data_IF_057393896887
#
_entry.id   IF_057393896887
#
_cell.length_a   1.000
_cell.length_b   1.000
_cell.length_c   1.000
_cell.angle_alpha   90.00
_cell.angle_beta   90.00
_cell.angle_gamma   90.00
#
_symmetry.space_group_name_H-M   'P 1'
#
loop_
_entity.id
_entity.type
_entity.pdbx_description
1 polymer ?
#
# COMPACT_ATOMS: atom_id res chain seq x y z
N UNK A 1 -3.94 -30.34 15.81
CA UNK A 1 -4.19 -29.41 15.56
C UNK A 1 -3.82 -28.22 15.75
N UNK A 2 -3.65 -27.21 14.79
CA UNK A 2 -2.67 -25.90 15.02
C UNK A 2 -4.15 -24.73 14.84
N UNK A 3 -3.79 -24.47 15.72
CA UNK A 3 -5.18 -22.72 15.68
C UNK A 3 -4.31 -21.41 15.83
N UNK A 4 -4.26 -20.68 14.71
CA UNK A 4 -3.46 -19.19 14.52
C UNK A 4 -4.19 -18.20 14.51
N UNK A 5 -4.17 -17.04 15.67
CA UNK A 5 -5.01 -15.78 15.20
C UNK A 5 -3.65 -14.93 15.13
N UNK A 6 -3.20 -14.13 14.24
CA UNK A 6 -2.85 -13.38 13.65
C UNK A 6 -2.59 -11.64 13.56
N UNK A 7 -2.91 -11.12 14.51
CA UNK A 7 -3.34 -9.55 14.59
C UNK A 7 -2.30 -8.21 14.12
N UNK A 8 -3.43 -7.89 12.82
CA UNK A 8 -2.85 -6.72 12.80
C UNK A 8 -2.40 -5.59 13.89
N UNK A 9 -1.69 -4.68 13.77
CA UNK A 9 -1.77 -3.49 14.81
C UNK A 9 -2.71 -2.04 14.36
N UNK A 10 -2.45 -1.41 15.64
CA UNK A 10 -3.91 -0.23 14.99
C UNK A 10 -2.43 1.05 14.90
N UNK A 11 -2.66 1.64 14.66
CA UNK A 11 -2.02 2.72 14.21
C UNK A 11 -1.28 3.82 15.41
N UNK A 12 -1.92 3.60 16.46
CA UNK A 12 -1.38 3.91 17.97
C UNK A 12 -0.13 2.58 18.60
N UNK A 13 -0.16 1.96 17.82
CA UNK A 13 0.60 0.90 18.30
C UNK A 13 1.40 0.41 17.52
N UNK A 14 1.72 1.74 16.34
CA UNK A 14 3.16 1.63 15.02
C UNK A 14 4.16 2.06 16.30
N UNK A 15 5.53 1.39 16.34
CA UNK A 15 6.37 2.13 16.65
C UNK A 15 7.24 3.56 16.47
N UNK A 16 7.61 4.32 17.40
CA UNK A 16 7.95 5.45 16.87
C UNK A 16 9.13 5.84 16.00
N UNK A 17 9.71 4.46 16.48
CA UNK A 17 10.81 4.52 14.98
C UNK A 17 10.60 4.58 13.98
N UNK A 18 9.19 3.79 13.84
CA UNK A 18 8.78 3.73 12.33
C UNK A 18 8.81 5.06 11.53
N UNK A 19 8.84 6.56 12.40
CA UNK A 19 9.06 7.75 11.76
C UNK A 19 10.33 8.59 10.73
N UNK A 20 11.26 7.18 11.56
CA UNK A 20 12.44 7.62 10.61
C UNK A 20 12.30 7.26 9.01
N UNK A 21 10.98 6.51 8.01
CA UNK A 21 10.94 6.06 7.34
C UNK A 21 10.41 7.52 6.28
N UNK A 22 9.93 8.50 7.28
CA UNK A 22 9.16 9.95 6.84
C UNK A 22 10.49 10.29 6.48
N UNK A 23 11.57 10.74 6.93
CA UNK A 23 12.53 11.63 7.63
C UNK A 23 13.62 10.94 6.14
N UNK A 24 13.78 9.92 6.37
CA UNK A 24 14.08 9.14 5.16
C UNK A 24 14.01 9.43 3.82
N UNK A 25 12.51 9.01 3.72
CA UNK A 25 11.88 9.79 2.30
C UNK A 25 12.70 11.19 1.80
N UNK A 26 12.07 12.31 2.94
CA UNK A 26 12.28 13.51 2.50
C UNK A 26 13.99 13.81 2.57
N UNK A 27 14.78 13.00 2.68
CA UNK A 27 16.19 13.49 3.18
C UNK A 27 16.43 12.99 1.43
N UNK A 28 16.05 11.33 1.15
CA UNK A 28 16.44 10.88 -0.17
C UNK A 28 16.06 12.13 -1.55
N UNK A 29 14.69 12.40 -1.30
CA UNK A 29 14.36 12.98 -2.57
C UNK A 29 15.21 14.53 -2.56
N UNK A 30 15.05 15.20 -1.39
CA UNK A 30 16.01 16.69 -1.29
C UNK A 30 17.68 16.01 -1.79
N UNK A 31 18.16 14.95 -1.41
CA UNK A 31 19.33 14.63 -1.87
C UNK A 31 19.55 14.46 -3.74
N UNK A 32 18.26 14.06 -4.05
CA UNK A 32 18.19 13.73 -5.86
C UNK A 32 17.38 14.89 -6.55
N UNK A 33 17.84 16.07 -5.24
CA UNK A 33 17.33 17.39 -6.18
C UNK A 33 18.17 17.33 -7.73
N UNK A 34 19.26 17.84 -7.13
CA UNK A 34 20.29 18.43 -8.79
C UNK A 34 20.02 17.12 -9.94
N UNK A 35 20.26 15.64 -9.44
CA UNK A 35 19.54 14.96 -10.45
C UNK A 35 18.45 14.87 -10.94
N UNK A 36 17.51 15.54 -10.64
CA UNK A 36 15.68 15.42 -10.89
C UNK A 36 15.93 16.60 -11.81
N UNK A 37 16.38 18.06 -11.50
CA UNK A 37 17.06 19.09 -12.29
C UNK A 37 17.84 18.76 -13.57
N UNK A 38 18.68 18.10 -13.51
CA UNK A 38 19.73 17.50 -14.76
C UNK A 38 18.50 17.12 -15.33
N UNK A 39 17.79 15.66 -15.54
CA UNK A 39 16.40 14.99 -16.14
C UNK A 39 15.66 16.26 -16.64
N UNK A 40 15.35 16.97 -16.20
CA UNK A 40 14.15 17.76 -16.26
C UNK A 40 14.75 18.98 -17.24
N UNK A 41 15.82 19.85 -17.20
CA UNK A 41 16.70 20.32 -18.11
C UNK A 41 16.81 19.48 -19.64
N UNK A 42 17.06 18.45 -19.35
CA UNK A 42 17.59 17.20 -20.61
C UNK A 42 16.11 16.95 -21.70
N UNK A 43 14.88 17.00 -20.56
CA UNK A 43 13.65 16.73 -21.33
C UNK A 43 13.14 18.19 -22.21
N UNK A 44 13.76 19.14 -21.18
CA UNK A 44 13.15 20.77 -21.02
C UNK A 44 14.13 21.37 -21.31
N UNK A 45 15.01 21.14 -22.73
CA UNK A 45 16.08 22.34 -22.97
C UNK A 45 15.71 23.50 -23.37
N UNK A 46 14.78 23.39 -24.29
CA UNK A 46 14.46 25.09 -24.93
C UNK A 46 13.45 25.49 -24.75
N UNK A 47 12.84 26.47 -25.46
CA UNK A 47 11.50 27.12 -25.49
C UNK A 47 10.62 26.19 -26.55
N UNK A 48 11.50 25.50 -27.56
CA UNK A 48 10.66 24.66 -28.47
C UNK A 48 10.54 22.80 -27.68
N UNK A 49 11.42 22.77 -27.05
CA UNK A 49 10.76 21.86 -25.86
C UNK A 49 9.57 21.79 -25.21
N UNK A 50 9.73 23.44 -24.47
CA UNK A 50 8.70 23.38 -23.32
C UNK A 50 7.22 23.64 -24.33
N UNK A 51 7.13 24.18 -25.60
CA UNK A 51 5.97 24.13 -26.52
C UNK A 51 5.42 23.01 -26.94
N UNK A 52 6.49 22.05 -27.14
CA UNK A 52 5.83 20.63 -27.61
C UNK A 52 5.78 19.41 -26.30
N UNK A 53 6.74 19.70 -25.46
CA UNK A 53 6.31 18.80 -24.72
C UNK A 53 5.15 19.15 -23.39
N UNK A 54 5.34 20.27 -23.07
CA UNK A 54 4.53 20.88 -21.80
C UNK A 54 2.94 21.53 -22.57
N UNK A 55 3.24 22.40 -23.42
CA UNK A 55 2.01 23.64 -24.06
C UNK A 55 1.23 22.86 -25.31
N UNK A 56 1.82 21.89 -25.92
CA UNK A 56 1.33 21.16 -26.99
C UNK A 56 -0.08 19.88 -26.31
N UNK A 57 0.96 19.34 -25.97
CA UNK A 57 0.60 17.93 -25.01
C UNK A 57 -0.59 18.56 -23.91
N UNK A 58 -0.35 19.24 -23.07
CA UNK A 58 -1.43 19.85 -22.19
C UNK A 58 -2.94 20.64 -23.08
N UNK A 59 -2.74 21.06 -24.35
CA UNK A 59 -3.63 22.00 -24.89
C UNK A 59 -4.64 20.36 -25.49
N UNK A 60 -4.00 19.55 -26.23
CA UNK A 60 -4.43 18.36 -26.52
C UNK A 60 -5.21 17.71 -25.84
N UNK A 61 -5.10 17.63 -24.28
CA UNK A 61 -5.78 16.62 -23.34
C UNK A 61 -6.96 17.75 -23.13
N UNK A 62 -6.58 18.91 -22.75
CA UNK A 62 -7.58 20.40 -22.40
C UNK A 62 -8.80 20.29 -23.55
N UNK A 63 -8.41 20.12 -24.62
CA UNK A 63 -9.39 20.21 -25.83
C UNK A 63 -10.43 19.04 -25.49
N UNK A 64 -9.95 17.97 -25.70
CA UNK A 64 -10.43 16.61 -25.75
C UNK A 64 -11.59 16.54 -24.30
N UNK A 65 -11.59 17.39 -23.35
CA UNK A 65 -12.09 17.81 -22.05
C UNK A 65 -13.43 18.31 -22.14
N UNK A 66 -13.27 19.85 -22.90
CA UNK A 66 -13.96 20.64 -22.87
C UNK A 66 -15.38 20.17 -24.00
N UNK A 67 -16.52 20.41 -23.43
CA UNK A 67 -17.47 20.24 -24.40
C UNK A 67 -17.79 20.72 -25.79
N UNK A 68 -17.67 20.20 -26.73
CA UNK A 68 -17.35 20.59 -27.75
C UNK A 68 -18.81 21.52 -28.49
N UNK A 69 -19.98 21.51 -28.10
CA UNK A 69 -21.08 22.61 -28.48
C UNK A 69 -20.99 23.33 -27.12
N UNK A 70 -20.10 24.36 -26.41
CA UNK A 70 -20.12 25.26 -25.59
C UNK A 70 -19.45 26.72 -26.50
N UNK A 71 -20.59 27.23 -26.42
CA UNK A 71 -20.59 28.70 -27.84
C UNK A 71 -19.38 29.09 -27.30
N UNK A 72 -18.87 29.50 -26.62
CA UNK A 72 -17.49 30.49 -25.85
C UNK A 72 -16.32 29.01 -26.29
N UNK A 73 -16.39 28.13 -26.68
CA UNK A 73 -15.29 26.92 -26.45
C UNK A 73 -13.77 27.55 -26.96
N UNK A 74 -13.69 28.05 -28.30
CA UNK A 74 -12.86 28.56 -29.33
C UNK A 74 -12.30 29.75 -28.24
N UNK A 75 -13.28 30.31 -27.85
CA UNK A 75 -12.09 31.43 -27.30
C UNK A 75 -11.42 30.76 -25.48
N UNK A 76 -12.01 30.04 -25.06
CA UNK A 76 -11.21 29.61 -24.08
C UNK A 76 -10.15 28.84 -24.28
N UNK A 77 -10.39 28.14 -26.16
CA UNK A 77 -9.05 27.30 -25.96
C UNK A 77 -7.62 28.14 -26.60
N UNK A 78 -8.07 29.40 -27.46
CA UNK A 78 -7.51 30.43 -27.55
C UNK A 78 -6.58 31.17 -26.28
N UNK A 79 -7.41 31.57 -25.27
CA UNK A 79 -7.34 32.05 -24.00
C UNK A 79 -6.13 31.13 -23.19
N UNK A 80 -6.16 29.65 -23.61
CA UNK A 80 -5.33 28.47 -23.01
C UNK A 80 -4.49 28.68 -23.40
N UNK A 81 -4.07 28.33 -24.70
CA UNK A 81 -2.95 28.42 -25.97
C UNK A 81 -2.40 29.71 -25.16
N UNK A 82 -2.99 31.09 -25.55
CA UNK A 82 -1.83 32.08 -25.29
C UNK A 82 -1.30 32.19 -24.13
N UNK A 83 -2.22 31.96 -22.46
CA UNK A 83 -1.91 31.26 -21.20
C UNK A 83 -0.65 30.63 -20.98
N UNK A 84 -0.34 29.70 -21.34
CA UNK A 84 0.47 28.17 -21.40
C UNK A 84 1.28 28.75 -22.28
N UNK A 85 1.71 29.13 -23.67
CA UNK A 85 2.79 29.88 -23.60
C UNK A 85 3.52 31.23 -23.09
N UNK A 86 3.05 31.89 -22.94
CA UNK A 86 3.23 32.98 -22.06
C UNK A 86 3.99 32.53 -20.79
N UNK A 87 3.28 31.61 -20.27
CA UNK A 87 4.45 31.14 -18.88
C UNK A 87 5.76 29.98 -19.31
N UNK A 88 6.34 30.43 -20.51
CA UNK A 88 7.50 29.82 -20.97
C UNK A 88 8.97 30.22 -19.90
N UNK A 89 8.63 31.79 -19.87
CA UNK A 89 9.91 32.68 -19.71
C UNK A 89 9.79 32.58 -18.03
N UNK A 90 8.41 32.70 -17.06
CA UNK A 90 8.87 32.19 -15.82
C UNK A 90 8.98 30.66 -15.89
N UNK A 91 9.15 29.78 -16.13
CA UNK A 91 9.72 28.40 -16.29
C UNK A 91 11.01 28.45 -16.10
N UNK A 92 11.93 28.85 -17.39
CA UNK A 92 13.48 28.85 -17.46
C UNK A 92 13.84 29.94 -16.05
N UNK A 93 13.38 30.71 -15.96
CA UNK A 93 13.89 31.53 -15.42
C UNK A 93 13.63 31.45 -13.49
N UNK A 94 12.89 30.34 -13.39
CA UNK A 94 12.60 29.95 -11.98
C UNK A 94 12.68 28.62 -11.84
N UNK A 95 12.85 28.11 -12.48
CA UNK A 95 13.39 26.38 -13.08
C UNK A 95 14.44 25.75 -12.12
N UNK A 96 15.80 26.76 -11.84
CA UNK A 96 16.66 26.49 -11.53
C UNK A 96 16.60 26.53 -9.88
N UNK A 97 15.95 27.99 -9.23
CA UNK A 97 15.79 28.43 -8.27
C UNK A 97 14.70 27.57 -7.49
N UNK A 98 13.92 27.04 -7.67
CA UNK A 98 13.01 26.29 -7.30
C UNK A 98 13.45 25.06 -7.21
N UNK A 99 14.95 24.48 -7.91
CA UNK A 99 15.47 23.23 -7.13
C UNK A 99 17.19 23.48 -6.51
N UNK A 100 17.34 25.02 -5.84
CA UNK A 100 17.79 25.34 -5.20
C UNK A 100 18.15 24.92 -4.16
N UNK A 101 18.69 24.69 -2.91
CA UNK A 101 19.23 24.49 -1.43
C UNK A 101 17.91 25.58 -1.01
N UNK A 102 16.86 24.65 -0.16
CA UNK A 102 15.60 25.98 0.38
C UNK A 102 14.38 25.67 -0.55
N UNK A 103 14.54 25.67 -1.82
CA UNK A 103 13.52 26.00 -2.99
C UNK A 103 12.72 25.67 -2.94
N UNK A 104 11.56 26.27 -3.24
CA UNK A 104 10.26 25.02 -3.73
C UNK A 104 9.80 23.68 -3.70
N UNK A 105 10.98 22.80 -4.27
CA UNK A 105 11.23 21.55 -4.85
C UNK A 105 11.43 20.94 -2.74
N UNK A 106 12.00 21.67 -2.28
CA UNK A 106 12.49 21.28 -1.03
C UNK A 106 11.45 21.14 -0.13
N UNK A 107 10.58 22.46 -0.04
CA UNK A 107 9.40 23.00 0.76
C UNK A 107 8.20 22.43 0.73
N UNK A 108 8.46 21.94 -0.52
CA UNK A 108 7.07 20.93 -1.07
C UNK A 108 7.44 19.44 -0.73
N UNK A 109 8.26 18.81 -0.89
CA UNK A 109 8.59 17.73 0.28
C UNK A 109 8.50 17.81 1.39
N UNK A 110 8.94 18.48 2.43
CA UNK A 110 8.32 19.05 3.99
C UNK A 110 7.33 19.17 4.38
N UNK A 111 6.70 19.45 3.35
CA UNK A 111 4.92 19.90 3.40
C UNK A 111 3.99 18.12 3.00
N UNK A 112 4.49 17.72 2.32
CA UNK A 112 4.23 16.37 1.73
C UNK A 112 4.88 15.31 2.59
N UNK A 113 5.63 15.32 3.26
CA UNK A 113 5.95 14.34 4.43
C UNK A 113 5.18 13.51 5.23
N UNK A 114 4.73 14.46 5.78
CA UNK A 114 3.99 13.66 6.80
C UNK A 114 2.93 13.07 6.44
N UNK A 115 1.93 13.84 5.23
CA UNK A 115 0.75 12.87 4.09
C UNK A 115 0.95 11.84 3.41
N UNK A 116 2.63 11.50 3.32
CA UNK A 116 3.50 10.20 2.76
C UNK A 116 3.32 9.19 4.03
N UNK A 117 3.88 9.62 4.77
CA UNK A 117 4.13 9.28 5.52
C UNK A 117 2.91 8.21 6.73
N UNK A 118 1.49 9.42 6.28
CA UNK A 118 0.03 8.60 7.14
C UNK A 118 -0.10 7.80 5.90
N UNK A 119 0.43 7.43 4.90
CA UNK A 119 -0.42 6.40 3.86
C UNK A 119 0.21 5.41 4.08
N UNK A 120 2.15 5.33 4.15
CA UNK A 120 2.71 4.25 4.53
C UNK A 120 2.02 3.73 5.71
N UNK A 121 1.57 3.97 6.82
CA UNK A 121 1.63 3.64 8.20
C UNK A 121 0.25 2.39 7.99
N UNK A 122 -0.90 3.05 7.04
CA UNK A 122 -2.03 2.33 6.59
C UNK A 122 -1.41 0.87 6.04
N UNK A 123 -0.35 0.69 4.69
CA UNK A 123 0.23 -0.30 4.44
C UNK A 123 0.95 -1.46 5.59
N UNK A 124 1.53 -0.46 6.57
CA UNK A 124 2.48 -0.87 7.85
C UNK A 124 1.69 -1.56 8.87
N UNK A 125 0.04 -1.42 9.45
CA UNK A 125 -0.70 -2.13 9.78
C UNK A 125 -0.65 -3.42 9.72
N UNK A 126 -0.82 -4.04 8.22
CA UNK A 126 -1.07 -5.39 8.39
C UNK A 126 0.59 -5.70 7.78
N UNK A 127 1.55 -5.27 7.72
CA UNK A 127 2.83 -5.87 7.61
C UNK A 127 4.18 -6.04 7.91
N UNK A 128 3.44 -4.24 8.84
CA UNK A 128 4.91 -4.10 9.78
C UNK A 128 6.46 -3.73 9.24
N UNK A 129 7.24 -3.74 9.97
CA UNK A 129 8.80 -3.30 9.48
C UNK A 129 9.43 -4.43 9.93
N UNK A 130 10.07 -5.63 9.15
CA UNK A 130 10.88 -6.36 9.23
C UNK A 130 11.60 -6.73 10.38
N UNK A 131 12.51 -5.27 10.13
CA UNK A 131 13.42 -4.75 10.93
C UNK A 131 13.12 -4.52 12.14
N UNK A 132 12.23 -3.98 12.62
CA UNK A 132 11.40 -3.34 13.98
C UNK A 132 10.87 -3.67 14.25
N UNK A 133 9.66 -4.17 13.95
CA UNK A 133 8.35 -4.92 13.95
C UNK A 133 7.11 -5.37 13.14
N UNK A 134 6.89 -6.57 13.40
CA UNK A 134 5.95 -8.42 12.45
C UNK A 134 5.06 -7.72 12.60
N UNK A 135 4.07 -7.70 11.94
CA UNK A 135 2.52 -7.12 11.80
C UNK A 135 1.97 -9.15 11.44
N UNK A 136 0.95 -9.30 11.04
CA UNK A 136 0.43 -10.23 11.25
C UNK A 136 0.46 -10.73 9.90
N UNK A 137 1.19 -10.20 8.57
CA UNK A 137 0.98 -11.03 7.13
C UNK A 137 2.33 -11.67 6.67
N UNK A 138 3.72 -11.06 7.31
CA UNK A 138 4.36 -12.24 7.68
C UNK A 138 4.19 -13.07 8.46
N UNK A 139 4.12 -12.98 9.36
CA UNK A 139 3.45 -14.51 10.35
C UNK A 139 2.69 -15.43 9.87
N UNK A 140 1.30 -14.61 8.99
CA UNK A 140 0.69 -15.88 8.21
C UNK A 140 1.66 -16.69 7.44
N UNK A 141 2.43 -16.05 6.91
CA UNK A 141 3.04 -16.54 5.58
C UNK A 141 4.35 -17.68 6.38
N UNK A 142 4.76 -17.36 7.78
CA UNK A 142 5.36 -18.71 8.23
C UNK A 142 4.42 -20.02 9.06
N UNK A 143 3.47 -19.68 9.82
CA UNK A 143 2.19 -20.35 9.86
C UNK A 143 1.62 -21.39 8.70
N UNK A 144 1.46 -20.88 7.14
CA UNK A 144 1.23 -21.60 6.16
C UNK A 144 2.21 -22.20 5.58
N UNK A 145 3.61 -22.12 5.94
CA UNK A 145 4.76 -23.14 5.69
C UNK A 145 5.06 -24.00 6.92
N UNK A 146 4.46 -24.31 7.82
CA UNK A 146 4.92 -24.78 8.51
C UNK A 146 6.20 -24.52 9.43
N UNK A 147 6.15 -23.52 9.33
CA UNK A 147 7.84 -23.19 9.98
C UNK A 147 8.10 -22.57 11.84
N UNK A 148 7.12 -23.61 12.60
CA UNK A 148 7.17 -23.15 13.71
C UNK A 148 8.38 -22.45 14.57
N UNK A 149 9.57 -23.01 14.13
CA UNK A 149 11.02 -21.81 14.70
C UNK A 149 10.80 -20.79 14.75
N UNK A 150 10.42 -20.05 13.38
CA UNK A 150 10.40 -18.95 12.68
C UNK A 150 8.95 -18.51 13.07
N UNK A 151 8.21 -18.80 13.01
CA UNK A 151 6.54 -18.23 13.55
C UNK A 151 6.39 -17.66 14.90
N UNK A 152 7.64 -18.64 16.05
CA UNK A 152 7.84 -18.43 17.39
C UNK A 152 8.43 -17.32 17.56
N UNK A 153 10.17 -17.01 17.03
CA UNK A 153 10.75 -16.22 17.05
C UNK A 153 9.99 -14.44 16.64
N UNK A 154 8.70 -14.71 16.54
CA UNK A 154 8.16 -13.22 15.82
C UNK A 154 6.83 -13.46 16.23
N UNK A 155 5.98 -13.93 17.50
CA UNK A 155 4.59 -13.65 17.60
C UNK A 155 4.88 -12.63 18.58
N UNK A 156 3.88 -12.25 18.83
CA UNK A 156 4.20 -11.20 20.13
C UNK A 156 2.66 -11.07 20.82
N UNK A 157 2.07 -9.79 21.98
CA UNK A 157 1.05 -10.56 22.48
C UNK A 157 -0.69 -9.84 21.83
N UNK A 158 0.14 -9.74 20.09
CA UNK A 158 -1.03 -9.63 19.40
C UNK A 158 -1.94 -10.81 18.71
N UNK A 159 -1.21 -11.62 19.08
CA UNK A 159 -1.50 -13.14 18.46
C UNK A 159 -1.68 -14.00 19.40
N UNK A 160 -2.59 -15.37 18.81
CA UNK A 160 -2.72 -16.19 19.84
C UNK A 160 -2.34 -17.37 19.10
N UNK A 161 -1.49 -18.28 19.50
CA UNK A 161 -1.41 -18.79 18.81
C UNK A 161 -2.07 -21.00 19.78
N UNK A 162 -1.96 -21.60 18.91
CA UNK A 162 -1.65 -23.02 19.98
C UNK A 162 -1.69 -23.64 18.90
N UNK A 163 -0.84 -25.64 19.40
CA UNK A 163 -0.65 -26.30 18.52
C UNK A 163 0.76 -25.82 17.74
N UNK A 164 1.32 -26.68 16.57
CA UNK A 164 2.44 -26.78 15.83
C UNK A 164 2.00 -26.75 14.46
N UNK A 165 2.38 -25.80 13.64
CA UNK A 165 2.10 -25.19 12.18
C UNK A 165 2.76 -26.09 11.67
N UNK A 166 2.01 -26.78 10.90
CA UNK A 166 2.02 -27.60 9.51
C UNK A 166 1.81 -27.05 8.27
N UNK A 167 2.70 -27.39 7.49
CA UNK A 167 2.47 -27.11 5.60
C UNK A 167 1.15 -27.01 5.60
N UNK A 168 0.47 -26.03 5.38
CA UNK A 168 -1.26 -25.97 5.18
C UNK A 168 -1.43 -26.21 3.49
N UNK A 169 -0.71 -25.96 2.50
CA UNK A 169 -0.93 -26.65 1.26
C UNK A 169 0.62 -27.22 0.23
N UNK A 170 -0.17 -28.51 -0.42
CA UNK A 170 0.72 -29.47 -0.87
C UNK A 170 1.91 -28.84 -1.61
N UNK A 171 3.05 -29.85 -1.14
CA UNK A 171 4.45 -28.96 -1.55
C UNK A 171 4.38 -29.04 -2.66
N UNK A 172 4.02 -29.14 -3.86
CA UNK A 172 4.36 -29.48 -5.35
C UNK A 172 3.92 -27.99 -5.58
N UNK A 173 2.70 -27.10 -5.37
CA UNK A 173 2.42 -25.92 -5.39
C UNK A 173 2.60 -25.07 -4.24
N UNK A 174 2.73 -25.11 -3.30
CA UNK A 174 2.89 -24.29 -2.14
C UNK A 174 3.58 -22.53 -2.94
N UNK A 175 4.24 -22.66 -3.36
CA UNK A 175 5.26 -21.79 -4.05
C UNK A 175 4.47 -21.14 -4.76
N UNK A 176 3.40 -21.78 -5.76
CA UNK A 176 2.68 -20.61 -6.75
C UNK A 176 1.69 -20.25 -5.75
N UNK A 177 1.14 -20.78 -4.74
CA UNK A 177 -0.29 -20.18 -4.59
C UNK A 177 -0.07 -19.24 -3.25
N UNK A 178 0.93 -19.32 -2.25
CA UNK A 178 1.56 -18.77 -1.49
C UNK A 178 1.21 -17.48 -1.68
N UNK A 179 1.89 -16.96 -2.62
CA UNK A 179 1.66 -15.28 -3.31
C UNK A 179 0.57 -14.95 -3.48
N UNK A 180 -0.66 -15.67 -3.81
CA UNK A 180 -1.94 -15.55 -4.51
C UNK A 180 -2.64 -15.36 -2.98
N UNK A 181 -2.84 -16.55 -1.67
CA UNK A 181 -3.35 -16.50 -0.49
C UNK A 181 -2.59 -15.37 0.52
N UNK A 182 -1.31 -15.29 0.33
CA UNK A 182 -0.69 -13.82 1.17
C UNK A 182 -1.45 -12.74 0.50
N UNK A 183 -1.82 -12.33 -0.54
CA UNK A 183 -2.61 -11.00 -1.28
C UNK A 183 -3.67 -10.78 -1.18
N UNK A 184 -4.61 -11.99 -0.88
CA UNK A 184 -6.08 -12.15 -0.57
C UNK A 184 -6.24 -12.05 1.12
N UNK A 185 -5.32 -12.35 1.94
CA UNK A 185 -5.14 -11.74 3.44
C UNK A 185 -5.17 -10.05 3.64
N UNK A 186 -3.83 -9.94 2.61
CA UNK A 186 -3.81 -8.86 2.91
C UNK A 186 -4.79 -7.65 2.45
N UNK A 187 -4.89 -8.04 1.49
CA UNK A 187 -6.29 -6.57 0.88
C UNK A 187 -7.56 -7.04 2.43
N UNK A 188 -7.99 -8.12 2.06
CA UNK A 188 -8.84 -8.27 2.85
C UNK A 188 -8.65 -7.95 4.62
N UNK A 189 -7.42 -7.87 5.31
CA UNK A 189 -6.99 -7.05 6.31
C UNK A 189 -7.13 -5.97 6.02
N UNK A 190 -6.42 -5.30 5.15
CA UNK A 190 -6.15 -3.94 5.04
C UNK A 190 -7.54 -2.78 5.11
N UNK A 191 -8.52 -3.57 4.51
CA UNK A 191 -9.77 -3.28 4.29
C UNK A 191 -10.98 -3.22 5.35
N UNK A 192 -10.32 -4.32 6.58
CA UNK A 192 -11.30 -4.77 7.77
C UNK A 192 -10.88 -3.26 8.82
N UNK A 193 -9.07 -3.14 8.84
CA UNK A 193 -8.49 -2.21 9.36
C UNK A 193 -9.25 -1.07 9.08
N UNK A 194 -8.94 -0.27 8.14
CA UNK A 194 -9.71 0.88 7.38
C UNK A 194 -11.02 0.90 7.69
N UNK A 195 -11.44 0.03 7.47
CA UNK A 195 -13.15 0.06 7.62
C UNK A 195 -13.80 0.14 9.66
N UNK A 196 -12.59 -0.28 10.34
CA UNK A 196 -12.78 0.05 11.64
C UNK A 196 -11.69 1.30 11.87
N UNK A 197 -10.94 1.95 11.38
CA UNK A 197 -10.52 3.25 12.04
C UNK A 197 -11.79 4.35 10.89
N UNK A 198 -12.60 3.68 10.24
CA UNK A 198 -13.48 4.72 9.54
C UNK A 198 -14.61 4.99 10.66
N UNK A 199 -14.75 3.86 11.65
CA UNK A 199 -15.52 3.98 12.54
C UNK A 199 -17.22 2.94 12.17
N UNK A 200 -16.46 2.27 11.37
CA UNK A 200 -17.92 1.23 10.71
C UNK A 200 -17.84 0.42 11.87
N UNK A 201 -19.29 -0.27 12.00
CA UNK A 201 -19.64 -1.19 12.97
C UNK A 201 -19.08 -2.56 12.26
N UNK A 202 -18.60 -3.84 13.64
CA UNK A 202 -18.38 -5.22 13.37
C UNK A 202 -18.89 -5.60 11.99
N UNK A 203 -20.42 -5.56 12.49
CA UNK A 203 -20.99 -6.56 11.48
C UNK A 203 -21.05 -5.94 9.90
N UNK A 204 -20.81 -4.69 9.62
CA UNK A 204 -20.25 -3.98 8.19
C UNK A 204 -19.13 -4.41 7.92
N UNK A 205 -18.33 -4.36 8.81
CA UNK A 205 -16.85 -4.83 8.50
C UNK A 205 -16.72 -6.49 8.18
N UNK A 206 -17.78 -7.06 8.61
CA UNK A 206 -17.66 -8.73 8.11
C UNK A 206 -18.48 -8.97 7.21
N UNK A 207 -19.28 -8.06 6.48
CA UNK A 207 -19.76 -8.41 5.19
C UNK A 207 -19.25 -7.91 4.27
N UNK A 208 -18.25 -7.34 4.36
CA UNK A 208 -17.03 -6.45 3.60
C UNK A 208 -15.84 -7.68 3.78
N UNK A 209 -15.75 -8.25 4.51
CA UNK A 209 -14.46 -9.44 4.63
C UNK A 209 -15.19 -10.43 3.97
N UNK A 210 -15.84 -11.03 4.15
CA UNK A 210 -17.06 -12.03 3.98
C UNK A 210 -16.43 -12.79 2.60
N UNK A 211 -16.73 -11.48 1.10
CA UNK A 211 -15.74 -11.53 0.10
C UNK A 211 -15.00 -12.26 -0.46
N UNK A 212 -13.52 -11.81 0.58
CA UNK A 212 -12.21 -11.94 1.02
C UNK A 212 -12.05 -13.61 1.72
N UNK A 213 -12.98 -14.20 2.12
CA UNK A 213 -13.33 -15.46 2.89
C UNK A 213 -13.30 -16.25 2.21
N UNK A 214 -14.64 -16.29 1.47
CA UNK A 214 -15.20 -16.76 0.07
C UNK A 214 -13.79 -17.02 -0.83
N UNK A 215 -13.24 -16.31 -0.96
CA UNK A 215 -11.89 -16.40 -2.08
C UNK A 215 -10.79 -17.48 -1.46
N UNK A 216 -10.66 -17.22 -0.16
CA UNK A 216 -9.68 -18.02 1.01
C UNK A 216 -10.14 -19.24 1.03
N UNK A 217 -11.19 -19.12 1.30
CA UNK A 217 -12.37 -20.98 0.93
C UNK A 217 -11.86 -21.65 -0.38
N UNK A 218 -11.97 -21.16 -1.29
CA UNK A 218 -11.64 -21.56 -2.64
C UNK A 218 -9.92 -22.15 -2.63
N UNK A 219 -8.83 -21.57 -1.51
CA UNK A 219 -7.95 -22.07 -1.69
C UNK A 219 -7.79 -23.87 -1.07
N UNK A 220 -8.77 -23.99 -0.04
CA UNK A 220 -8.63 -25.26 0.59
C UNK A 220 -8.80 -26.79 -0.33
N UNK A 221 -9.42 -26.51 -1.91
CA UNK A 221 -9.37 -27.11 -2.52
C UNK A 221 -7.71 -27.65 -2.79
N UNK A 222 -6.49 -26.53 -2.35
CA UNK A 222 -5.67 -27.07 -2.73
C UNK A 222 -4.32 -27.75 -1.38
N UNK A 223 -5.01 -27.85 -0.36
CA UNK A 223 -4.68 -27.81 0.86
C UNK A 223 -3.65 -29.49 1.17
N UNK A 224 -2.55 -29.47 1.76
CA UNK A 224 -2.05 -30.78 1.72
C UNK A 224 -2.52 -31.52 2.42
N UNK A 225 -2.83 -33.36 1.94
CA UNK A 225 -2.99 -34.15 2.78
C UNK A 225 -3.14 -35.21 3.81
N UNK A 226 -2.21 -34.48 4.67
CA UNK A 226 -2.31 -34.44 6.19
C UNK A 226 -3.59 -33.86 7.11
N UNK A 227 -4.10 -32.41 6.04
CA UNK A 227 -5.35 -31.72 6.62
C UNK A 227 -6.37 -31.82 6.16
N UNK A 228 -7.62 -31.77 7.44
CA UNK A 228 -9.26 -31.97 6.55
C UNK A 228 -9.34 -30.88 5.96
N UNK A 229 -9.84 -31.09 4.98
CA UNK A 229 -10.29 -29.58 4.02
C UNK A 229 -11.59 -28.96 4.66
N UNK A 230 -12.56 -29.82 5.16
CA UNK A 230 -13.74 -28.80 5.76
C UNK A 230 -13.35 -28.31 7.14
N UNK A 231 -12.77 -29.03 8.25
CA UNK A 231 -12.29 -28.56 9.38
C UNK A 231 -10.99 -27.25 9.17
N UNK A 232 -10.31 -27.53 8.12
CA UNK A 232 -9.42 -26.41 8.23
C UNK A 232 -9.72 -25.11 7.28
N UNK A 233 -9.18 -23.90 7.79
CA UNK A 233 -9.79 -22.85 7.01
C UNK A 233 -8.68 -21.81 7.37
N UNK A 234 -8.61 -20.87 6.57
CA UNK A 234 -7.80 -19.54 6.34
C UNK A 234 -8.94 -18.38 6.44
N UNK A 235 -9.01 -17.23 7.57
CA UNK A 235 -10.15 -16.29 7.59
C UNK A 235 -9.66 -15.00 7.84
N UNK A 236 -10.62 -14.16 7.71
CA UNK A 236 -10.14 -12.50 8.02
C UNK A 236 -11.06 -12.46 8.86
N UNK A 237 -11.35 -12.65 10.62
CA UNK A 237 -11.55 -12.07 11.57
C UNK A 237 -11.49 -11.41 12.82
N UNK A 238 -12.76 -10.56 13.22
CA UNK A 238 -12.33 -10.06 14.00
C UNK A 238 -11.89 -10.99 15.88
N UNK A 239 -11.25 -10.67 16.92
CA UNK A 239 -11.13 -11.59 17.38
C UNK A 239 -11.47 -10.60 18.62
N UNK A 240 -12.43 -10.81 19.45
CA UNK A 240 -12.56 -10.40 21.06
C UNK A 240 -11.78 -10.31 21.66
N UNK A 241 -10.89 -11.50 22.32
CA UNK A 241 -9.90 -11.74 23.16
C UNK A 241 -8.81 -11.15 22.96
N UNK A 242 -8.50 -10.51 21.71
CA UNK A 242 -7.19 -9.85 21.56
C UNK A 242 -7.79 -8.06 21.05
N UNK A 243 -9.48 -8.19 20.97
CA UNK A 243 -9.97 -6.99 20.30
C UNK A 243 -9.34 -6.46 19.02
N UNK A 244 -8.82 -7.20 17.95
CA UNK A 244 -8.80 -6.84 17.08
C UNK A 244 -9.21 -7.77 15.65
N UNK A 245 -8.48 -7.20 14.20
CA UNK A 245 -8.45 -7.73 13.03
C UNK A 245 -7.67 -8.70 13.24
N UNK A 246 -7.95 -9.85 12.45
CA UNK A 246 -6.60 -11.26 12.71
C UNK A 246 -7.23 -11.56 11.38
N UNK A 247 -6.01 -12.22 10.22
CA UNK A 247 -6.05 -13.83 10.06
C UNK A 247 -6.09 -14.97 10.99
N UNK A 248 -7.14 -15.51 11.26
CA UNK A 248 -7.10 -16.45 11.36
C UNK A 248 -6.57 -17.94 10.68
N UNK A 249 -6.30 -18.99 11.23
CA UNK A 249 -5.81 -20.15 10.91
C UNK A 249 -6.26 -21.38 11.32
N UNK A 250 -6.45 -22.16 11.03
CA UNK A 250 -6.69 -23.31 11.47
C UNK A 250 -6.76 -24.31 10.87
N UNK A 251 -5.93 -25.21 11.42
CA UNK A 251 -5.52 -26.72 10.95
C UNK A 251 -5.94 -27.88 11.49
N UNK A 252 -6.62 -28.78 11.06
CA UNK A 252 -7.29 -29.77 11.13
C UNK A 252 -7.29 -31.04 10.90
N UNK A 253 -6.76 -32.02 11.35
CA UNK A 253 -6.08 -33.41 11.31
C UNK A 253 -7.80 -34.19 10.74
N UNK A 254 -7.55 -35.47 9.82
CA UNK A 254 -8.63 -36.41 9.64
C UNK A 254 -8.64 -36.83 10.78
#
# INVERSE_FOLDING_TARGET
MFEGWFGAFRVEEIPDTFGEIKEDWATTFKGKRQKILTNLSRVINSEEDYLSKIVDRSNKEYESYINPNREDKDDIMIKRKVKMALGKNDYFTNRESAFSEGGDFEKGIDQAKDKFYENVLRILVCVGDKDKAWSAIPKVRYALLGKDDLLSEVLDSKDSVTGTPQRYFKASIVRNILPAVISVCNRGLYVAVMADEAGMTQSEIEAIVAKYNSKLAEFNALIDDALDPNNSKIEIAFNSSLNRWCVHIVEATP
#
